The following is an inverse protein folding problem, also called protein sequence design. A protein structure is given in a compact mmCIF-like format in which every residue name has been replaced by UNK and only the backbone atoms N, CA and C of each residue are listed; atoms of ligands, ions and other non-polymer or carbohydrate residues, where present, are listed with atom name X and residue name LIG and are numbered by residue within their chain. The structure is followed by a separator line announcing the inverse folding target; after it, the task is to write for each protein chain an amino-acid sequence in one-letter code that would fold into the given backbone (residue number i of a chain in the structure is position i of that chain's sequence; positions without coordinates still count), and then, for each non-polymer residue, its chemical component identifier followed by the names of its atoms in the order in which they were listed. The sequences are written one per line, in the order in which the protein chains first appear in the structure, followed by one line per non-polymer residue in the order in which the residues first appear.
data_IF_619618169981
#
_entry.id   IF_619618169981
#
_cell.length_a   1.000
_cell.length_b   1.000
_cell.length_c   1.000
_cell.angle_alpha   90.00
_cell.angle_beta   90.00
_cell.angle_gamma   90.00
#
_symmetry.space_group_name_H-M   'P 1'
#
loop_
_entity.id
_entity.type
_entity.pdbx_description
1 polymer ?
#
# COMPACT_ATOMS: atom_id res chain seq x y z
N UNK A 1 -10.22 15.73 1.66
CA UNK A 1 -10.20 14.36 1.37
C UNK A 1 -11.81 13.91 2.23
N UNK A 2 -12.15 12.65 1.46
CA UNK A 2 -14.01 12.13 2.09
C UNK A 2 -13.50 11.51 2.69
N UNK A 3 -14.29 11.35 4.44
CA UNK A 3 -14.15 10.35 5.15
C UNK A 3 -14.14 8.69 4.44
N UNK A 4 -14.58 8.38 3.95
CA UNK A 4 -15.05 7.07 3.30
C UNK A 4 -13.27 6.81 2.52
N UNK A 5 -12.75 7.98 2.28
CA UNK A 5 -11.43 7.92 0.98
C UNK A 5 -10.38 7.20 2.27
N UNK A 6 -10.60 7.64 3.52
CA UNK A 6 -9.37 7.33 4.83
C UNK A 6 -9.81 6.37 5.06
N UNK A 7 -11.11 5.76 5.46
CA UNK A 7 -11.95 4.25 5.83
C UNK A 7 -11.37 3.15 4.41
N UNK A 8 -11.72 3.51 3.87
CA UNK A 8 -10.65 2.01 2.46
C UNK A 8 -9.51 2.50 2.71
N UNK A 9 -8.74 3.15 2.79
CA UNK A 9 -7.29 2.81 2.68
C UNK A 9 -7.08 2.82 4.32
N UNK A 10 -7.27 2.82 5.39
CA UNK A 10 -7.53 2.00 6.60
C UNK A 10 -8.14 0.67 6.72
N UNK A 11 -8.99 -0.15 5.61
CA UNK A 11 -9.27 -1.45 5.56
C UNK A 11 -8.03 -1.84 4.80
N UNK A 12 -7.82 -1.17 3.42
CA UNK A 12 -6.50 -1.57 2.70
C UNK A 12 -5.69 -2.36 3.51
N UNK A 13 -5.03 -1.20 4.13
CA UNK A 13 -3.39 -1.76 4.87
C UNK A 13 -3.58 -2.76 5.86
N UNK A 14 -4.91 -2.61 6.55
CA UNK A 14 -4.92 -3.46 7.92
C UNK A 14 -4.98 -5.29 6.72
N UNK A 15 -5.84 -5.68 5.87
CA UNK A 15 -6.10 -6.49 4.95
C UNK A 15 -4.77 -6.67 4.26
N UNK A 16 -4.11 -5.84 3.26
CA UNK A 16 -2.50 -6.11 3.29
C UNK A 16 -1.67 -6.82 3.98
N UNK A 17 -1.47 -5.96 5.81
CA UNK A 17 -1.23 -6.36 6.56
C UNK A 17 -1.38 -8.36 7.08
N UNK A 18 -2.61 -8.21 7.10
CA UNK A 18 -3.21 -9.70 7.55
C UNK A 18 -2.86 -10.35 6.46
N UNK A 19 -2.82 -9.79 4.73
CA UNK A 19 -2.12 -10.89 3.76
C UNK A 19 -0.72 -10.94 3.78
N UNK A 20 0.26 -10.02 4.24
CA UNK A 20 1.82 -10.47 4.43
C UNK A 20 2.14 -11.27 5.70
N UNK A 21 1.31 -10.94 6.78
CA UNK A 21 1.78 -11.45 7.82
C UNK A 21 1.10 -13.03 7.85
N UNK A 22 -0.48 -13.22 7.88
CA UNK A 22 -1.22 -14.34 8.52
C UNK A 22 -0.81 -15.41 7.11
N UNK A 23 -1.83 -14.63 5.67
CA UNK A 23 -1.60 -15.62 4.44
C UNK A 23 -0.75 -16.02 4.10
N UNK A 24 0.51 -15.19 3.96
CA UNK A 24 1.71 -15.83 3.53
C UNK A 24 2.16 -16.94 3.95
N UNK A 25 1.89 -17.84 5.35
CA UNK A 25 2.43 -18.76 5.89
C UNK A 25 1.33 -19.47 5.30
N UNK A 26 0.29 -19.51 5.05
CA UNK A 26 -0.49 -20.76 4.13
C UNK A 26 -0.18 -20.95 2.41
N UNK A 27 0.75 -19.94 2.12
CA UNK A 27 1.27 -20.11 0.99
C UNK A 27 1.85 -21.68 0.58
N UNK A 28 1.79 -22.35 -0.31
CA UNK A 28 2.79 -23.14 -0.85
C UNK A 28 4.16 -22.93 -1.29
N UNK A 29 5.38 -23.42 -0.28
CA UNK A 29 6.71 -23.36 -0.74
C UNK A 29 7.06 -23.54 -2.14
N UNK A 30 6.59 -23.33 -3.11
CA UNK A 30 6.59 -23.70 -4.76
C UNK A 30 7.51 -22.61 -4.69
N UNK A 31 8.83 -22.96 -5.75
CA UNK A 31 9.21 -22.03 -6.23
C UNK A 31 8.81 -21.57 -7.59
N UNK A 32 8.62 -19.74 -7.95
CA UNK A 32 7.90 -19.44 -9.31
C UNK A 32 9.23 -19.40 -9.70
N UNK A 33 9.11 -19.69 -11.14
CA UNK A 33 10.08 -19.45 -12.42
C UNK A 33 11.20 -19.93 -11.56
N UNK A 34 10.83 -21.45 -10.92
CA UNK A 34 12.36 -21.87 -10.72
C UNK A 34 13.55 -21.27 -10.00
N UNK A 35 13.04 -20.37 -9.18
CA UNK A 35 14.35 -19.88 -8.39
C UNK A 35 13.23 -18.86 -7.31
N UNK A 36 12.36 -18.29 -7.50
CA UNK A 36 11.60 -17.13 -6.15
C UNK A 36 10.79 -18.25 -5.47
N UNK A 37 11.00 -17.89 -4.06
CA UNK A 37 9.66 -18.80 -3.16
C UNK A 37 8.15 -18.04 -3.49
N UNK A 38 7.37 -18.68 -3.83
CA UNK A 38 6.15 -18.03 -4.08
C UNK A 38 5.26 -17.22 -2.90
N UNK A 39 5.80 -17.49 -1.69
CA UNK A 39 5.95 -16.05 -0.54
C UNK A 39 6.57 -15.04 -1.13
N UNK A 40 7.81 -15.17 -1.09
CA UNK A 40 8.26 -13.88 -1.45
C UNK A 40 8.15 -12.94 -2.86
N UNK A 41 7.58 -13.98 -3.67
CA UNK A 41 6.66 -13.27 -4.82
C UNK A 41 5.21 -12.26 -4.61
N UNK A 42 4.60 -13.53 -3.67
CA UNK A 42 3.37 -12.54 -3.04
C UNK A 42 3.72 -11.10 -2.33
N UNK A 43 4.82 -11.64 -1.12
CA UNK A 43 4.97 -10.23 -0.73
C UNK A 43 5.37 -9.21 -1.43
N UNK A 44 6.71 -9.43 -2.38
CA UNK A 44 7.08 -8.60 -3.13
C UNK A 44 5.87 -7.82 -4.26
N UNK A 45 5.31 -8.52 -4.96
CA UNK A 45 3.86 -8.42 -5.27
C UNK A 45 2.89 -7.10 -4.50
N UNK A 46 2.59 -7.88 -3.35
CA UNK A 46 1.84 -6.90 -2.70
C UNK A 46 2.40 -5.54 -2.59
N UNK A 47 3.88 -5.79 -2.20
CA UNK A 47 4.05 -4.31 -1.68
C UNK A 47 4.37 -3.40 -3.16
N UNK A 48 3.95 -3.76 -4.30
CA UNK A 48 4.12 -3.30 -5.49
C UNK A 48 2.55 -2.30 -5.49
N UNK A 49 1.89 -3.17 -5.57
CA UNK A 49 0.14 -2.78 -5.48
C UNK A 49 -0.10 -2.08 -4.48
N UNK A 50 0.46 -2.08 -3.14
CA UNK A 50 0.83 -1.22 -1.96
C UNK A 50 1.27 0.51 -2.56
N UNK A 51 2.12 0.08 -3.40
CA UNK A 51 2.94 1.32 -3.09
C UNK A 51 1.94 2.35 -4.67
N UNK A 52 1.63 2.16 -5.48
CA UNK A 52 0.74 2.35 -6.46
C UNK A 52 -0.74 2.87 -5.61
N UNK A 53 -1.32 1.79 -4.92
CA UNK A 53 -2.00 2.45 -3.46
C UNK A 53 -2.58 3.64 -3.23
N UNK A 54 -0.88 3.65 -2.16
CA UNK A 54 -0.06 4.48 -1.11
C UNK A 54 0.11 5.81 -2.03
N UNK A 55 0.64 5.98 -3.25
CA UNK A 55 1.30 7.17 -4.15
C UNK A 55 -0.21 7.85 -4.47
N UNK A 56 -1.37 6.75 -5.13
CA UNK A 56 -2.53 7.83 -5.52
C UNK A 56 -2.99 7.90 -4.23
N UNK A 57 -3.34 7.67 -2.90
CA UNK A 57 -3.77 8.30 -1.74
C UNK A 57 -3.15 9.28 -1.26
N UNK A 58 -1.84 9.37 -1.02
CA UNK A 58 -1.33 10.48 -0.76
C UNK A 58 -1.02 11.81 -1.69
N UNK A 59 -0.89 11.87 -3.01
CA UNK A 59 -0.89 12.72 -4.48
C UNK A 59 -2.15 13.22 -3.73
N UNK A 60 -3.53 12.32 -3.78
CA UNK A 60 -4.78 13.49 -3.09
C UNK A 60 -4.52 14.20 -2.07
N UNK A 61 -3.76 13.14 -0.90
CA UNK A 61 -3.71 13.68 0.57
C UNK A 61 -3.54 15.52 0.22
N UNK A 62 -2.27 15.52 -0.37
CA UNK A 62 -1.23 16.33 -0.96
C UNK A 62 -1.96 17.69 -1.18
N UNK A 63 -3.04 17.22 -2.52
CA UNK A 63 -4.07 17.93 -3.11
C UNK A 63 -4.81 19.25 -2.33
N UNK A 64 -5.11 18.18 -1.10
CA UNK A 64 -6.26 19.38 -0.28
C UNK A 64 -5.06 19.45 1.08
N UNK A 65 -3.85 19.53 0.92
CA UNK A 65 -2.84 20.04 2.25
C UNK A 65 -2.38 21.99 1.51
N UNK A 66 -2.63 21.79 -0.12
CA UNK A 66 -1.98 23.00 -0.82
C UNK A 66 -2.27 24.62 0.06
N UNK A 67 -2.85 24.60 0.80
CA UNK A 67 -2.91 25.88 1.68
C UNK A 67 -2.17 25.71 2.61
N UNK A 68 -1.96 24.66 3.36
CA UNK A 68 -0.36 24.77 3.98
C UNK A 68 0.49 25.06 3.41
N UNK A 69 0.81 24.56 2.09
CA UNK A 69 2.11 25.08 1.45
C UNK A 69 1.94 26.60 1.04
N UNK A 70 0.94 27.25 0.65
CA UNK A 70 0.86 28.25 0.64
C UNK A 70 0.77 29.31 2.08
N UNK A 71 0.77 28.65 3.16
CA UNK A 71 0.36 29.84 4.48
C UNK A 71 2.32 29.18 5.20
N UNK A 72 3.12 28.21 4.61
CA UNK A 72 4.62 28.04 4.98
C UNK A 72 5.57 27.58 4.08
N UNK A 73 5.14 27.81 2.73
CA UNK A 73 6.53 28.05 1.58
C UNK A 73 7.32 29.23 2.00
N UNK A 74 8.33 28.95 2.00
CA UNK A 74 9.22 29.94 2.15
C UNK A 74 9.76 30.68 0.70
N UNK A 75 9.91 31.80 -0.06
CA UNK A 75 10.04 32.20 -1.04
C UNK A 75 10.72 31.73 -2.09
#
# INVERSE_FOLDING_TARGET
MKKSIKIIFIIFNTVLFLSNFILVAFLPKTLLFGWMPSQFAFMAGSMAVASAVWGLYFNKFYDTQGHIDELYGEE
#
